data_IF_687952754620
#
_entry.id   IF_687952754620
#
_cell.length_a   1.000
_cell.length_b   1.000
_cell.length_c   1.000
_cell.angle_alpha   90.00
_cell.angle_beta   90.00
_cell.angle_gamma   90.00
#
_symmetry.space_group_name_H-M   'P 1'
#
loop_
_entity.id
_entity.type
_entity.pdbx_description
1 polymer ?
#
# COMPACT_ATOMS: atom_id res chain seq x y z
N UNK A 1 8.04 10.06 -9.85
CA UNK A 1 7.62 8.76 -9.78
C UNK A 1 6.41 8.22 -9.50
N UNK A 2 6.02 7.37 -11.11
CA UNK A 2 4.84 7.17 -10.22
C UNK A 2 4.47 5.50 -9.04
N UNK A 3 3.77 5.99 -8.41
CA UNK A 3 3.68 4.63 -7.06
C UNK A 3 2.07 4.30 -7.30
N UNK A 4 3.11 2.60 -7.12
CA UNK A 4 2.11 1.17 -7.53
C UNK A 4 2.07 1.06 -5.95
N UNK A 5 0.93 0.68 -5.39
CA UNK A 5 0.45 0.16 -4.27
C UNK A 5 0.16 -1.44 -5.06
N UNK A 6 0.56 -2.35 -3.98
CA UNK A 6 0.35 -3.49 -3.94
C UNK A 6 -0.39 -4.43 -3.23
N UNK A 7 -2.14 -4.93 -3.22
CA UNK A 7 -2.59 -5.96 -2.45
C UNK A 7 -2.54 -7.26 -2.45
N UNK A 8 -2.10 -7.80 -1.20
CA UNK A 8 -1.50 -9.37 -1.13
C UNK A 8 -2.88 -9.83 -0.18
N UNK A 9 -3.00 -11.02 -0.64
CA UNK A 9 -3.62 -11.81 0.21
C UNK A 9 -2.77 -12.28 2.00
N UNK A 10 -3.07 -12.20 3.26
CA UNK A 10 -2.33 -11.93 3.97
C UNK A 10 -1.57 -13.38 4.48
N UNK A 11 -2.17 -15.02 4.29
CA UNK A 11 -1.48 -15.74 4.76
C UNK A 11 -1.14 -16.56 3.60
N UNK A 12 -1.11 -16.67 2.53
CA UNK A 12 -0.47 -17.14 1.35
C UNK A 12 0.75 -15.74 0.61
N UNK A 13 0.60 -14.45 0.82
CA UNK A 13 1.21 -13.08 0.01
C UNK A 13 1.18 -13.29 -1.26
N UNK A 14 0.05 -13.99 -1.54
CA UNK A 14 -0.46 -13.82 -3.19
C UNK A 14 -0.35 -12.55 -3.52
N UNK A 15 -0.28 -11.86 -4.67
CA UNK A 15 -0.88 -10.52 -4.60
C UNK A 15 -1.69 -10.78 -5.82
N UNK A 16 -3.13 -10.00 -5.02
CA UNK A 16 -4.57 -9.79 -5.42
C UNK A 16 -4.94 -8.68 -6.68
N UNK A 17 -4.10 -7.30 -5.97
CA UNK A 17 -4.12 -6.57 -7.09
C UNK A 17 -3.34 -5.83 -6.98
N UNK A 18 -3.27 -4.62 -7.43
CA UNK A 18 -2.36 -3.46 -7.41
C UNK A 18 -3.16 -2.31 -8.44
N UNK A 19 -3.10 -1.09 -6.50
CA UNK A 19 -3.54 -0.04 -7.61
C UNK A 19 -2.51 1.00 -8.25
N UNK A 20 -2.95 2.03 -8.50
CA UNK A 20 -2.29 3.14 -9.57
C UNK A 20 -2.70 3.12 -11.04
N UNK A 21 -1.82 3.96 -11.39
CA UNK A 21 -0.67 4.90 -10.81
C UNK A 21 -0.91 5.93 -10.00
N UNK A 22 -0.53 6.11 -8.72
CA UNK A 22 -0.57 7.59 -8.30
C UNK A 22 0.31 8.48 -7.69
N UNK A 23 0.69 9.87 -7.60
CA UNK A 23 1.18 11.12 -7.45
C UNK A 23 2.29 10.92 -6.24
N UNK A 24 1.42 10.30 -5.52
CA UNK A 24 2.34 10.34 -4.24
C UNK A 24 2.00 8.82 -3.13
N UNK A 25 3.18 8.58 -2.15
CA UNK A 25 2.52 7.74 -1.25
C UNK A 25 1.38 7.83 -0.38
N UNK A 26 1.26 9.13 -0.13
CA UNK A 26 0.14 10.10 0.78
C UNK A 26 -1.40 9.20 -0.09
N UNK A 27 -1.31 9.55 -1.56
CA UNK A 27 -2.43 9.35 -2.14
C UNK A 27 -2.52 7.94 -2.35
N UNK A 28 -1.64 6.31 -2.56
CA UNK A 28 -1.81 5.83 -3.00
C UNK A 28 -2.21 4.88 -1.51
N UNK A 29 -2.10 5.52 -0.41
CA UNK A 29 -2.50 4.98 0.82
C UNK A 29 -4.04 5.57 1.20
N UNK A 30 -4.52 6.57 1.04
CA UNK A 30 -5.76 6.84 0.82
C UNK A 30 -6.97 6.20 -0.18
N UNK A 31 -6.35 5.63 -1.26
CA UNK A 31 -7.05 4.86 -2.51
C UNK A 31 -6.82 3.59 -1.90
N UNK A 32 -6.23 2.96 -1.03
CA UNK A 32 -6.19 1.86 -0.26
C UNK A 32 -7.03 1.62 0.71
N UNK A 33 -7.15 2.56 1.52
CA UNK A 33 -8.69 2.42 2.42
C UNK A 33 -9.86 2.35 1.74
N UNK A 34 -9.62 3.55 0.68
CA UNK A 34 -11.13 3.79 0.50
C UNK A 34 -11.25 1.92 -0.78
N UNK A 35 -10.55 1.50 -1.20
CA UNK A 35 -10.73 -0.20 -1.81
C UNK A 35 -10.76 -0.77 -0.52
N UNK A 36 -9.78 -0.66 0.30
CA UNK A 36 -10.18 -1.95 1.83
C UNK A 36 -11.88 -1.33 2.04
N UNK A 37 -12.55 -0.25 1.93
CA UNK A 37 -13.81 0.25 2.98
C UNK A 37 -13.68 0.46 4.48
N UNK A 38 -12.51 0.93 4.59
CA UNK A 38 -11.86 0.93 5.81
C UNK A 38 -10.76 2.26 6.06
N UNK A 39 -10.48 2.44 7.24
CA UNK A 39 -9.01 3.01 7.55
C UNK A 39 -8.09 2.28 7.66
N UNK A 40 -7.57 2.93 7.30
CA UNK A 40 -5.93 1.89 7.33
C UNK A 40 -5.24 2.08 8.26
N UNK A 41 -4.25 1.39 9.37
CA UNK A 41 -3.11 1.84 10.06
C UNK A 41 -2.03 1.35 9.79
N UNK A 42 -1.21 2.39 8.86
CA UNK A 42 -0.18 2.14 8.28
C UNK A 42 1.84 2.16 9.56
N UNK A 43 1.72 1.25 8.88
CA UNK A 43 3.28 0.97 9.19
C UNK A 43 4.60 1.15 8.78
N UNK A 44 5.48 1.81 9.14
CA UNK A 44 6.82 2.32 7.65
C UNK A 44 7.45 0.89 8.52
N UNK A 45 7.81 0.24 7.19
CA UNK A 45 8.67 -1.12 7.05
C UNK A 45 9.42 -0.76 5.96
N UNK A 46 10.58 -0.37 6.61
CA UNK A 46 12.01 -0.05 5.55
C UNK A 46 11.77 0.74 4.39
N UNK A 47 11.79 0.81 3.32
CA UNK A 47 11.47 1.62 2.24
C UNK A 47 9.69 1.72 1.59
N UNK A 48 9.17 0.91 2.63
CA UNK A 48 7.74 0.59 2.00
C UNK A 48 6.43 1.37 3.58
N UNK A 49 5.50 1.45 3.02
CA UNK A 49 4.51 1.62 4.11
C UNK A 49 3.62 0.26 4.18
N UNK A 50 2.89 -0.36 5.03
CA UNK A 50 2.15 -1.21 5.01
C UNK A 50 1.25 -0.85 5.94
N UNK A 51 -0.39 -1.79 5.64
CA UNK A 51 -1.04 -1.39 6.29
C UNK A 51 -1.40 -2.88 6.40
N UNK A 52 -2.27 -3.75 7.84
CA UNK A 52 -2.80 -5.26 7.39
C UNK A 52 -4.00 -4.89 8.54
N UNK A 53 -5.04 -6.16 7.51
CA UNK A 53 -6.32 -6.62 7.89
C UNK A 53 -6.28 -7.79 8.36
N UNK A 54 -7.58 -8.30 8.68
CA UNK A 54 -7.98 -9.38 8.36
C UNK A 54 -7.65 -10.28 7.32
N UNK A 55 -7.89 -10.25 6.18
CA UNK A 55 -7.34 -10.78 5.20
C UNK A 55 -5.90 -10.56 4.46
N UNK A 56 -6.01 -9.13 4.47
CA UNK A 56 -5.50 -8.45 3.71
C UNK A 56 -3.78 -7.97 3.78
N UNK A 57 -2.94 -7.43 3.16
CA UNK A 57 -1.71 -6.47 3.56
C UNK A 57 -1.58 -5.67 2.28
N UNK A 58 -1.29 -4.76 2.48
CA UNK A 58 -1.59 -3.44 1.41
C UNK A 58 -0.01 -2.80 1.62
N UNK A 59 0.52 -2.73 0.74
CA UNK A 59 1.93 -2.03 0.53
C UNK A 59 2.11 -1.09 -0.59
N UNK A 60 2.20 0.01 0.15
CA UNK A 60 2.83 1.32 -0.71
C UNK A 60 4.54 2.30 -0.67
N UNK A 61 4.70 1.85 -1.69
CA UNK A 61 6.41 1.86 -1.87
C UNK A 61 6.35 3.46 -1.13
N UNK A 62 7.56 3.94 -0.31
CA UNK A 62 7.98 5.23 0.12
C UNK A 62 8.67 6.23 -0.92
N UNK A 63 8.46 7.37 -1.25
CA UNK A 63 8.90 8.36 -1.94
C UNK A 63 10.38 8.11 -1.45
N UNK A 64 11.38 7.54 -2.27
CA UNK A 64 12.77 7.85 -1.97
C UNK A 64 13.50 8.89 -2.14
N UNK A 65 13.79 9.78 -0.85
CA UNK A 65 14.99 10.88 -1.21
C UNK A 65 15.86 11.05 -2.77
N UNK A 66 15.38 11.68 -3.93
CA UNK A 66 16.03 11.49 -4.95
C UNK A 66 17.81 12.11 -4.51
N UNK A 67 18.45 10.99 -4.00
CA UNK A 67 20.25 11.70 -3.83
C UNK A 67 20.71 12.45 -4.24
#
# INVERSE_FOLDING_TARGET
MDIMATVSDRETGEVLERLGPFDSPGAARVACGLAAGVVLQWERQGLAWEARTADRVYLVPREMPEG
#
